data_IF_797002793545
#
_entry.id   IF_797002793545
#
_cell.length_a   1.000
_cell.length_b   1.000
_cell.length_c   1.000
_cell.angle_alpha   90.00
_cell.angle_beta   90.00
_cell.angle_gamma   90.00
#
_symmetry.space_group_name_H-M   'P 1'
#
loop_
_entity.id
_entity.type
_entity.pdbx_description
1 polymer ?
#
# COMPACT_ATOMS: atom_id res chain seq x y z
N UNK A 1 -12.23 -18.07 4.30
CA UNK A 1 -11.77 -19.14 3.69
C UNK A 1 -11.40 -18.59 2.45
N UNK A 2 -10.37 -19.33 1.92
CA UNK A 2 -9.71 -19.09 0.26
C UNK A 2 -9.73 -20.04 0.12
N UNK A 3 -9.76 -20.00 -1.72
CA UNK A 3 -9.48 -21.63 -2.45
C UNK A 3 -7.80 -21.88 -3.12
N UNK A 4 -7.37 -22.82 -2.90
CA UNK A 4 -6.35 -23.44 -3.41
C UNK A 4 -6.14 -23.82 -4.42
N UNK A 5 -5.09 -23.76 -5.15
CA UNK A 5 -5.42 -24.25 -7.02
C UNK A 5 -3.65 -25.20 -6.82
N UNK A 6 -3.42 -26.21 -6.54
CA UNK A 6 -2.68 -27.30 -6.50
C UNK A 6 -1.39 -26.96 -7.44
N UNK A 7 -1.82 -27.49 -8.60
CA UNK A 7 -1.65 -27.34 -10.28
C UNK A 7 -0.36 -25.86 -10.33
N UNK A 8 -1.48 -24.85 -9.86
CA UNK A 8 -0.98 -23.36 -9.74
C UNK A 8 0.63 -23.41 -9.01
N UNK A 9 0.17 -23.66 -7.29
CA UNK A 9 1.02 -23.71 -6.39
C UNK A 9 2.60 -24.84 -7.00
N UNK A 10 2.40 -25.89 -7.40
CA UNK A 10 3.28 -26.49 -7.46
C UNK A 10 4.19 -25.46 -8.72
N UNK A 11 3.44 -25.19 -9.80
CA UNK A 11 3.97 -24.14 -10.76
C UNK A 11 4.29 -22.79 -10.64
N UNK A 12 4.31 -22.31 -9.25
CA UNK A 12 4.28 -20.68 -9.07
C UNK A 12 3.63 -20.02 -9.32
N UNK A 13 2.74 -20.17 -10.24
CA UNK A 13 2.02 -18.98 -10.78
C UNK A 13 1.81 -17.64 -10.21
N UNK A 14 1.92 -16.62 -10.52
CA UNK A 14 1.83 -15.31 -9.92
C UNK A 14 0.68 -14.87 -11.11
N UNK A 15 -0.14 -14.37 -10.17
CA UNK A 15 -1.34 -13.40 -10.87
C UNK A 15 -1.32 -12.35 -10.54
N UNK A 16 -1.75 -11.21 -11.60
CA UNK A 16 -2.18 -9.92 -11.66
C UNK A 16 -2.62 -9.34 -10.19
N UNK A 17 -3.77 -9.87 -9.94
CA UNK A 17 -5.02 -9.68 -9.42
C UNK A 17 -4.67 -9.79 -7.28
N UNK A 18 -3.49 -9.96 -7.10
CA UNK A 18 -2.94 -10.55 -5.81
C UNK A 18 -2.95 -11.65 -5.53
N UNK A 19 -3.58 -12.87 -6.34
CA UNK A 19 -3.64 -14.33 -5.86
C UNK A 19 -2.26 -14.82 -6.01
N UNK A 20 -1.65 -15.45 -5.36
CA UNK A 20 -0.19 -15.84 -5.99
C UNK A 20 0.06 -17.66 -5.32
N UNK A 21 0.39 -17.44 -6.18
CA UNK A 21 1.08 -19.28 -5.78
C UNK A 21 -0.29 -20.44 -5.80
N UNK A 22 -0.95 -19.66 -6.10
CA UNK A 22 -2.30 -20.92 -6.63
C UNK A 22 -3.26 -20.77 -4.96
N UNK A 23 -2.52 -19.94 -3.90
CA UNK A 23 -3.71 -19.74 -3.21
C UNK A 23 -4.17 -18.33 -3.80
N UNK A 24 -5.54 -18.53 -3.42
CA UNK A 24 -7.19 -17.37 -4.62
C UNK A 24 -7.60 -16.72 -3.46
N UNK A 25 -7.74 -16.06 -3.26
CA UNK A 25 -8.70 -15.21 -2.03
C UNK A 25 -9.70 -14.42 -3.09
N UNK A 26 -9.63 -14.05 -4.66
CA UNK A 26 -10.55 -13.05 -4.72
C UNK A 26 -11.67 -13.91 -5.01
N UNK A 27 -11.73 -15.13 -5.50
CA UNK A 27 -13.05 -16.10 -6.19
C UNK A 27 -13.82 -16.45 -4.87
N UNK A 28 -14.91 -16.24 -6.36
CA UNK A 28 -16.52 -16.46 -4.94
C UNK A 28 -16.14 -17.87 -4.60
N UNK A 29 -17.31 -18.31 -3.33
CA UNK A 29 -17.10 -19.34 -2.90
C UNK A 29 -17.79 -20.53 -3.41
N UNK A 30 -18.22 -20.58 -4.59
CA UNK A 30 -19.11 -21.21 -5.35
C UNK A 30 -17.68 -22.05 -6.50
N UNK A 31 -16.62 -21.27 -6.58
CA UNK A 31 -15.89 -21.51 -7.28
C UNK A 31 -15.05 -23.19 -7.63
N UNK A 32 -15.33 -23.28 -8.30
CA UNK A 32 -14.59 -25.48 -8.13
C UNK A 32 -13.85 -25.36 -9.23
N UNK A 33 -13.33 -24.83 -9.85
CA UNK A 33 -12.37 -25.10 -11.35
C UNK A 33 -11.24 -23.41 -11.12
N UNK A 34 -10.43 -23.89 -11.31
CA UNK A 34 -8.96 -22.92 -11.25
C UNK A 34 -9.16 -22.15 -12.82
N UNK A 35 -9.28 -20.90 -12.71
CA UNK A 35 -9.54 -20.51 -13.96
C UNK A 35 -8.23 -20.50 -15.17
N UNK A 36 -6.95 -20.09 -14.13
CA UNK A 36 -5.97 -20.44 -15.07
C UNK A 36 -5.56 -21.80 -15.47
N UNK A 37 -5.82 -22.69 -14.84
CA UNK A 37 -5.23 -24.52 -15.07
C UNK A 37 -6.35 -25.45 -15.61
N UNK A 38 -7.74 -24.80 -14.84
CA UNK A 38 -8.86 -25.44 -15.31
C UNK A 38 -8.57 -26.59 -13.92
N UNK A 39 -7.59 -26.79 -13.32
CA UNK A 39 -7.71 -27.85 -12.32
C UNK A 39 -8.68 -27.47 -11.31
N UNK A 40 -9.40 -28.50 -10.18
CA UNK A 40 -10.10 -28.49 -9.30
C UNK A 40 -9.42 -27.86 -8.00
N UNK A 41 -10.13 -26.65 -7.62
CA UNK A 41 -9.91 -25.93 -6.42
C UNK A 41 -10.46 -26.65 -4.90
N UNK A 42 -9.34 -26.39 -3.87
CA UNK A 42 -9.68 -26.88 -2.50
C UNK A 42 -9.72 -25.88 -1.99
N UNK A 43 -10.87 -25.92 -0.65
CA UNK A 43 -11.37 -24.76 0.20
C UNK A 43 -10.49 -24.90 1.35
N UNK A 44 -9.39 -24.06 1.81
CA UNK A 44 -8.98 -24.23 3.26
C UNK A 44 -9.40 -23.03 4.06
N UNK A 45 -9.45 -23.30 5.28
CA UNK A 45 -10.25 -22.68 6.18
C UNK A 45 -8.97 -21.60 6.88
N UNK A 46 -9.21 -20.76 6.02
CA UNK A 46 -7.77 -19.49 6.09
C UNK A 46 -8.38 -18.04 5.99
N UNK A 47 -8.01 -17.39 6.66
CA UNK A 47 -8.44 -15.71 6.81
C UNK A 47 -7.72 -15.27 5.62
N UNK A 48 -8.36 -14.34 4.13
CA UNK A 48 -8.29 -14.05 3.37
C UNK A 48 -7.43 -12.97 3.16
N UNK A 49 -8.10 -12.06 4.90
CA UNK A 49 -7.06 -10.60 4.87
C UNK A 49 -5.22 -11.19 5.76
N UNK A 50 -5.36 -11.80 6.26
CA UNK A 50 -4.07 -12.31 6.63
C UNK A 50 -3.28 -12.81 5.79
N UNK A 51 -3.95 -13.51 4.55
CA UNK A 51 -3.22 -14.17 3.88
C UNK A 51 -2.65 -12.93 2.63
N UNK A 52 -3.37 -11.95 2.67
CA UNK A 52 -2.80 -10.69 2.20
C UNK A 52 -1.55 -9.89 2.97
N UNK A 53 -1.74 -10.11 4.30
CA UNK A 53 -0.85 -9.61 5.09
C UNK A 53 0.95 -10.25 5.32
N UNK A 54 0.28 -11.28 4.81
CA UNK A 54 1.56 -12.73 5.00
C UNK A 54 2.43 -12.16 3.31
N UNK A 55 1.32 -12.07 2.50
CA UNK A 55 1.59 -11.61 1.03
C UNK A 55 2.83 -10.22 1.03
N UNK A 56 2.60 -9.42 2.18
CA UNK A 56 3.66 -8.31 2.04
C UNK A 56 4.63 -8.42 3.16
N UNK A 57 4.58 -9.72 4.00
CA UNK A 57 5.85 -10.21 4.68
C UNK A 57 7.16 -10.83 3.69
N UNK A 58 6.67 -11.84 2.89
CA UNK A 58 7.08 -12.94 1.88
C UNK A 58 6.89 -13.16 0.94
N UNK A 59 7.46 -13.53 -0.38
CA UNK A 59 6.98 -14.33 -1.32
C UNK A 59 7.28 -15.83 -1.20
N UNK A 60 7.91 -16.14 -0.24
CA UNK A 60 7.94 -17.98 -0.17
C UNK A 60 6.76 -18.34 -0.04
N UNK A 61 6.85 -19.38 -0.93
CA UNK A 61 5.26 -20.78 -0.91
C UNK A 61 5.80 -21.14 0.38
N UNK A 62 6.90 -22.05 0.87
CA UNK A 62 6.84 -22.42 2.21
C UNK A 62 6.48 -21.86 3.37
N UNK A 63 6.22 -20.75 3.44
CA UNK A 63 6.66 -19.96 4.41
C UNK A 63 4.56 -19.85 4.56
N UNK A 64 4.41 -20.00 3.62
CA UNK A 64 2.53 -19.64 3.58
C UNK A 64 1.89 -21.02 3.72
N UNK A 65 2.64 -21.81 3.40
CA UNK A 65 1.99 -23.46 4.34
C UNK A 65 2.53 -23.70 5.25
N UNK A 66 3.85 -23.39 5.91
CA UNK A 66 4.09 -22.83 7.42
C UNK A 66 3.02 -22.23 8.22
N UNK A 67 2.78 -21.14 7.55
CA UNK A 67 1.84 -20.08 8.60
C UNK A 67 0.34 -20.85 8.28
N UNK A 68 -0.61 -21.41 6.85
CA UNK A 68 -1.51 -22.04 7.02
C UNK A 68 -1.31 -23.43 8.01
N UNK A 69 0.04 -24.41 7.75
CA UNK A 69 -0.25 -25.44 9.04
C UNK A 69 -0.43 -24.65 10.35
N UNK A 70 0.26 -23.51 10.65
CA UNK A 70 0.44 -22.94 11.95
C UNK A 70 -1.16 -22.40 12.76
N UNK A 71 -1.45 -22.28 11.88
CA UNK A 71 -3.43 -21.50 11.83
C UNK A 71 -4.18 -22.91 12.69
N UNK A 72 -3.79 -24.03 11.69
CA UNK A 72 -4.60 -25.12 12.17
C UNK A 72 -3.88 -26.33 13.33
N UNK A 73 -2.80 -25.88 13.76
CA UNK A 73 -2.17 -26.78 14.43
C UNK A 73 -1.97 -25.82 15.71
N UNK A 74 -1.98 -24.71 15.83
CA UNK A 74 -1.37 -23.76 17.09
C UNK A 74 -2.21 -22.38 17.10
N UNK A 75 -3.37 -21.90 17.17
CA UNK A 75 -3.76 -21.01 16.78
C UNK A 75 -3.81 -20.07 17.89
N UNK A 76 -3.00 -19.94 18.92
CA UNK A 76 -2.50 -19.21 19.74
C UNK A 76 -1.21 -18.67 19.44
N UNK A 77 -0.09 -19.87 19.01
CA UNK A 77 1.37 -18.76 18.30
C UNK A 77 0.73 -18.48 16.65
N UNK A 78 0.15 -19.11 16.11
CA UNK A 78 -0.39 -18.14 15.07
C UNK A 78 -1.09 -16.89 14.99
N UNK A 79 -1.79 -16.59 16.04
CA UNK A 79 -2.14 -15.34 16.18
C UNK A 79 -0.79 -14.18 16.94
N UNK A 80 -0.10 -15.04 17.76
CA UNK A 80 0.80 -14.34 18.18
C UNK A 80 1.77 -13.82 16.77
N UNK A 81 2.30 -14.77 15.97
CA UNK A 81 3.13 -13.89 14.92
C UNK A 81 2.48 -12.98 13.76
N UNK A 82 1.00 -13.70 13.67
CA UNK A 82 -0.11 -12.31 12.92
C UNK A 82 0.07 -11.21 13.51
N UNK A 83 -0.25 -10.78 14.37
CA UNK A 83 0.02 -9.72 15.33
C UNK A 83 1.32 -8.82 15.17
N UNK A 84 2.56 -9.86 15.46
CA UNK A 84 3.95 -9.25 14.92
C UNK A 84 3.73 -8.71 13.56
N UNK A 85 3.21 -9.54 11.87
CA UNK A 85 3.13 -9.04 11.30
C UNK A 85 2.65 -8.39 11.04
N UNK A 86 1.26 -7.63 11.47
CA UNK A 86 0.40 -7.39 11.38
C UNK A 86 0.91 -5.21 11.77
N UNK A 87 1.78 -5.65 12.76
CA UNK A 87 2.51 -4.45 13.49
C UNK A 87 2.99 -4.04 12.28
N UNK A 88 3.87 -5.15 11.97
CA UNK A 88 5.08 -4.55 10.91
C UNK A 88 4.35 -3.74 9.45
N UNK A 89 3.56 -4.49 8.94
CA UNK A 89 2.89 -4.28 7.82
C UNK A 89 2.61 -2.64 8.42
N UNK A 90 1.60 -2.58 8.94
CA UNK A 90 1.18 -0.98 9.59
C UNK A 90 2.17 0.14 9.48
N UNK A 91 3.52 -0.50 10.01
CA UNK A 91 4.47 0.71 10.28
C UNK A 91 5.17 0.76 8.71
N UNK A 92 5.83 0.27 8.09
CA UNK A 92 5.71 0.07 6.38
C UNK A 92 5.06 0.96 5.81
N UNK A 93 3.59 0.88 5.72
CA UNK A 93 2.46 1.57 5.22
C UNK A 93 2.45 2.78 6.08
N UNK A 94 2.39 2.85 6.71
CA UNK A 94 2.56 4.53 7.48
C UNK A 94 3.45 5.05 7.26
N UNK A 95 5.43 4.58 7.03
CA UNK A 95 6.27 5.30 6.26
C UNK A 95 5.97 5.45 4.84
N UNK A 96 5.70 4.54 3.86
CA UNK A 96 5.52 4.76 2.68
C UNK A 96 4.11 6.40 2.85
N UNK A 97 2.91 6.27 3.11
CA UNK A 97 2.17 7.50 3.56
C UNK A 97 2.68 8.31 3.75
N UNK A 98 3.34 8.64 4.68
CA UNK A 98 4.36 9.91 5.47
C UNK A 98 5.13 10.17 3.90
N UNK A 99 5.92 9.57 3.38
CA UNK A 99 6.84 9.41 1.94
C UNK A 99 6.29 9.96 1.24
N UNK A 100 5.05 9.72 0.25
CA UNK A 100 4.34 10.15 0.02
C UNK A 100 3.85 11.76 -0.08
N UNK A 101 3.30 11.53 1.40
CA UNK A 101 2.94 13.14 1.98
C UNK A 101 4.03 14.44 1.96
N UNK A 102 4.91 13.68 1.84
CA UNK A 102 6.66 14.64 1.91
C UNK A 102 6.85 15.11 0.78
N UNK A 103 6.87 14.40 -0.51
CA UNK A 103 6.88 14.23 -1.88
C UNK A 103 5.72 15.44 -3.13
N UNK A 104 4.46 15.13 -2.11
CA UNK A 104 3.61 15.90 -2.51
C UNK A 104 3.73 17.44 -1.92
N UNK A 105 4.11 17.30 -1.10
CA UNK A 105 5.18 18.91 -0.56
C UNK A 105 4.94 19.82 -1.50
N UNK A 106 4.65 21.16 -1.74
CA UNK A 106 5.07 22.29 -2.53
C UNK A 106 6.49 22.40 -2.53
N UNK A 107 7.77 22.04 -3.16
CA UNK A 107 8.83 23.24 -3.24
C UNK A 107 9.09 24.22 -4.03
N UNK A 108 9.95 24.92 -3.64
CA UNK A 108 10.55 26.37 -3.97
C UNK A 108 11.05 26.27 -5.08
N UNK A 109 10.84 26.41 -6.12
CA UNK A 109 11.50 26.59 -7.77
C UNK A 109 12.59 26.82 -7.51
N UNK A 110 13.07 27.96 -6.80
CA UNK A 110 14.55 28.58 -6.98
C UNK A 110 15.64 27.66 -5.90
N UNK A 111 14.87 27.21 -4.77
CA UNK A 111 15.88 26.80 -3.57
C UNK A 111 15.31 25.11 -3.22
N UNK A 112 14.36 24.61 -3.85
CA UNK A 112 13.82 23.60 -3.54
C UNK A 112 13.54 23.41 -2.10
N UNK A 113 13.50 24.42 -1.30
CA UNK A 113 12.65 24.49 0.33
C UNK A 113 10.98 23.85 0.57
N UNK A 114 11.09 23.25 1.22
CA UNK A 114 9.40 22.73 1.43
C UNK A 114 8.62 24.05 2.67
N UNK A 115 9.29 24.58 2.75
CA UNK A 115 8.93 25.73 3.57
C UNK A 115 8.24 26.98 3.46
N UNK A 116 7.34 26.50 2.70
CA UNK A 116 6.29 27.40 1.81
C UNK A 116 5.09 27.89 2.65
N UNK A 117 4.71 29.55 2.86
CA UNK A 117 3.85 30.24 3.42
C UNK A 117 2.77 30.79 2.22
N UNK A 118 1.74 30.59 2.32
CA UNK A 118 0.75 31.37 1.58
C UNK A 118 0.31 33.03 1.96
N UNK A 119 0.58 33.72 1.46
CA UNK A 119 0.22 35.42 1.57
C UNK A 119 -0.40 36.03 0.23
N UNK A 120 -0.95 37.07 0.74
CA UNK A 120 -1.65 37.99 -0.75
C UNK A 120 -0.65 38.72 -1.20
N UNK A 121 -0.84 39.04 -2.68
CA UNK A 121 0.26 40.16 -3.09
C UNK A 121 -0.33 41.52 -2.31
N UNK A 122 0.60 41.95 -1.90
CA UNK A 122 0.45 43.57 -1.59
C UNK A 122 0.43 44.40 -2.72
N UNK A 123 0.24 45.84 -2.05
CA UNK A 123 0.02 47.09 -3.11
C UNK A 123 1.73 46.88 -3.98
N UNK A 124 1.35 47.19 -5.47
CA UNK A 124 2.49 47.73 -6.25
C UNK A 124 2.20 48.80 -6.76
N UNK A 125 3.53 49.63 -6.48
CA UNK A 125 3.68 50.96 -6.65
C UNK A 125 3.95 51.20 -8.74
N UNK A 126 4.09 50.01 -9.09
CA UNK A 126 3.86 50.28 -10.46
C UNK A 126 2.64 49.94 -11.45
N UNK A 127 1.35 49.09 -10.68
CA UNK A 127 0.24 48.49 -11.02
C UNK A 127 -1.06 49.28 -10.30
N UNK A 128 -0.53 49.95 -9.11
CA UNK A 128 -1.34 50.62 -8.33
C UNK A 128 -2.22 48.81 -7.43
N UNK A 129 -3.43 48.78 -7.06
CA UNK A 129 -4.69 48.04 -6.74
C UNK A 129 -4.34 46.65 -7.74
N UNK A 130 -4.32 46.69 -9.28
CA UNK A 130 -4.65 45.88 -9.89
C UNK A 130 -3.65 44.65 -9.37
N UNK A 131 -4.54 43.59 -8.79
CA UNK A 131 -4.06 42.03 -8.72
C UNK A 131 -3.70 42.20 -6.99
N UNK A 132 -3.88 43.04 -6.31
CA UNK A 132 -3.94 43.48 -4.64
C UNK A 132 -4.78 42.53 -4.04
N UNK A 133 -4.54 41.25 -2.91
CA UNK A 133 -5.08 40.28 -2.54
C UNK A 133 -5.32 38.78 -3.24
N UNK A 134 -4.62 38.62 -4.36
CA UNK A 134 -4.15 37.45 -4.89
C UNK A 134 -3.16 36.89 -3.73
N UNK A 135 -4.10 35.31 -3.67
CA UNK A 135 -3.00 34.72 -3.00
C UNK A 135 -1.23 34.25 -3.85
N UNK A 136 -0.63 34.16 -3.31
CA UNK A 136 0.77 33.49 -3.95
C UNK A 136 1.84 32.94 -2.49
N UNK A 137 2.48 31.55 -3.43
CA UNK A 137 3.48 30.86 -2.18
C UNK A 137 4.71 31.53 -2.34
N UNK A 138 4.83 32.06 -0.94
CA UNK A 138 6.35 32.31 -0.56
C UNK A 138 7.40 31.04 0.31
N UNK A 139 8.33 31.17 -0.46
CA UNK A 139 9.51 30.69 0.66
C UNK A 139 9.85 31.15 1.56
N UNK A 140 9.90 30.59 3.04
CA UNK A 140 10.74 30.83 4.06
C UNK A 140 12.10 31.31 4.05
N UNK A 141 12.61 30.10 3.36
CA UNK A 141 13.98 29.88 3.16
C UNK A 141 14.88 31.21 2.33
N UNK A 142 14.05 31.56 1.32
CA UNK A 142 14.88 32.51 0.30
C UNK A 142 13.28 33.09 -0.23
N UNK A 143 13.16 33.73 0.26
CA UNK A 143 11.50 34.50 -0.18
C UNK A 143 11.24 34.76 -1.74
N UNK A 144 11.67 33.84 -2.48
CA UNK A 144 11.35 33.38 -3.70
C UNK A 144 9.00 33.68 -3.70
N UNK A 145 8.49 34.12 -4.46
CA UNK A 145 7.57 34.36 -4.79
C UNK A 145 6.69 33.76 -6.38
N UNK A 146 6.00 32.83 -5.88
CA UNK A 146 5.10 32.23 -6.91
C UNK A 146 3.72 32.03 -7.39
N UNK A 147 3.31 32.21 -8.19
CA UNK A 147 1.82 31.79 -8.06
C UNK A 147 1.33 30.50 -7.20
N UNK A 148 -0.03 30.26 -6.61
CA UNK A 148 -0.54 28.89 -6.23
C UNK A 148 -0.54 28.24 -7.68
#
# INVERSE_FOLDING_TARGET
>A
MIKFCKKCHDEKKIRYWGDKYGYLWTLTDDAKICPDCQSNLVDIDFPALDLKILSKISDSTDFYDAMIKLHDDDIIEYELKMSQFRSQVQAKEAEEERKKAEESKPRCPKCGSTSIATVNKGYSLLTGFLGSGKPMNVCQSCGHKWKI
#
